data_IF_427476660451
#
_entry.id   IF_427476660451
#
_cell.length_a   1.000
_cell.length_b   1.000
_cell.length_c   1.000
_cell.angle_alpha   90.00
_cell.angle_beta   90.00
_cell.angle_gamma   90.00
#
_symmetry.space_group_name_H-M   'P 1'
#
loop_
_entity.id
_entity.type
_entity.pdbx_description
1 polymer ?
#
# COMPACT_ATOMS: atom_id res chain seq x y z
N UNK A 1 18.09 6.41 13.56
CA UNK A 1 17.22 7.57 12.89
C UNK A 1 16.00 7.16 12.65
N UNK A 2 14.73 7.56 13.67
CA UNK A 2 13.93 7.56 13.95
C UNK A 2 12.76 8.40 12.60
N UNK A 3 11.79 7.26 12.43
CA UNK A 3 10.49 7.68 11.38
C UNK A 3 9.81 8.44 11.96
N UNK A 4 9.54 8.68 13.40
CA UNK A 4 8.20 9.29 14.36
C UNK A 4 8.54 10.36 13.78
N UNK A 5 9.50 11.26 13.85
CA UNK A 5 9.82 13.04 13.78
C UNK A 5 9.02 13.26 12.19
N UNK A 6 9.70 11.84 11.08
CA UNK A 6 8.97 12.40 10.19
C UNK A 6 7.32 12.49 9.74
N UNK A 7 6.65 11.34 10.28
CA UNK A 7 5.35 11.39 10.62
C UNK A 7 4.90 11.96 11.24
N UNK A 8 5.25 13.08 12.00
CA UNK A 8 4.91 14.30 13.25
C UNK A 8 5.00 15.84 12.21
N UNK A 9 6.29 15.79 11.43
CA UNK A 9 6.78 17.25 10.52
C UNK A 9 5.47 16.51 8.96
N UNK A 10 5.46 15.42 9.17
CA UNK A 10 4.20 15.47 7.52
C UNK A 10 2.57 15.88 8.35
N UNK A 11 2.00 15.49 9.08
CA UNK A 11 0.63 15.89 9.87
C UNK A 11 0.62 17.20 9.97
N UNK A 12 1.80 18.08 11.24
CA UNK A 12 1.89 19.08 11.27
C UNK A 12 1.80 19.77 10.07
N UNK A 13 2.24 19.97 8.98
CA UNK A 13 2.30 20.74 7.43
C UNK A 13 0.93 20.29 6.80
N UNK A 14 0.39 19.09 6.87
CA UNK A 14 -0.91 18.83 6.34
C UNK A 14 -2.09 19.85 7.05
N UNK A 15 -1.84 19.66 8.43
CA UNK A 15 -2.82 20.54 9.55
C UNK A 15 -2.80 21.92 8.76
N UNK A 16 -1.45 22.33 7.98
CA UNK A 16 -1.46 24.12 7.86
C UNK A 16 -1.47 24.06 6.35
N UNK A 17 -2.13 22.70 6.00
CA UNK A 17 -2.42 22.74 4.08
C UNK A 17 -1.16 23.41 3.29
N UNK A 18 0.25 22.90 3.79
CA UNK A 18 1.34 23.51 2.98
C UNK A 18 1.72 22.12 2.49
N UNK A 19 1.04 21.92 1.53
CA UNK A 19 1.27 20.70 0.41
C UNK A 19 3.14 20.38 0.02
N UNK A 20 3.94 21.55 -0.60
CA UNK A 20 4.98 21.85 -0.67
C UNK A 20 5.69 21.24 0.44
N UNK A 21 5.69 21.20 1.89
CA UNK A 21 6.34 20.74 3.16
C UNK A 21 6.03 19.40 3.44
N UNK A 22 4.75 18.90 2.40
CA UNK A 22 4.18 17.81 3.04
C UNK A 22 5.34 16.32 1.95
N UNK A 23 4.98 17.28 0.83
CA UNK A 23 6.07 16.50 -0.23
C UNK A 23 7.54 16.19 0.18
N UNK A 24 8.01 17.34 0.82
CA UNK A 24 9.62 17.66 1.07
C UNK A 24 9.73 16.82 2.24
N UNK A 25 9.01 16.61 2.91
CA UNK A 25 8.54 15.81 4.11
C UNK A 25 8.78 14.01 3.38
N UNK A 26 7.68 14.13 2.70
CA UNK A 26 7.56 12.57 2.24
C UNK A 26 8.88 12.09 1.50
N UNK A 27 9.62 12.57 0.88
CA UNK A 27 10.76 13.19 -0.26
C UNK A 27 11.72 12.63 0.80
N UNK A 28 11.91 13.45 2.06
CA UNK A 28 12.95 13.15 3.00
C UNK A 28 12.76 11.54 3.73
N UNK A 29 12.05 11.46 4.24
CA UNK A 29 11.16 10.12 4.77
C UNK A 29 11.71 9.02 3.56
N UNK A 30 11.13 9.00 2.32
CA UNK A 30 11.65 7.80 1.60
C UNK A 30 12.78 7.88 1.41
N UNK A 31 13.78 8.99 1.60
CA UNK A 31 15.37 8.91 1.40
C UNK A 31 15.61 8.22 2.42
N UNK A 32 15.47 8.60 3.79
CA UNK A 32 16.01 8.00 4.79
C UNK A 32 15.38 6.57 4.70
N UNK A 33 14.41 6.02 4.98
CA UNK A 33 13.85 4.81 4.76
C UNK A 33 15.02 3.97 3.71
N UNK A 34 15.14 4.66 2.43
CA UNK A 34 15.45 4.04 1.62
C UNK A 34 17.25 3.57 1.75
N UNK A 35 17.69 4.45 2.72
CA UNK A 35 19.13 4.22 3.00
C UNK A 35 19.07 3.97 4.18
N UNK A 36 18.44 3.68 5.02
CA UNK A 36 18.26 3.10 6.18
C UNK A 36 18.55 1.38 5.57
N UNK A 37 17.47 1.34 5.24
CA UNK A 37 17.65 -0.35 3.92
C UNK A 37 18.88 -0.78 3.36
N UNK A 38 19.43 0.19 2.46
CA UNK A 38 21.12 0.28 1.82
C UNK A 38 21.43 -0.25 2.83
N UNK A 39 21.44 0.54 4.01
CA UNK A 39 22.68 0.34 5.13
C UNK A 39 22.64 -1.24 5.58
N UNK A 40 21.37 -2.08 5.75
CA UNK A 40 21.17 -3.24 6.50
C UNK A 40 21.15 -4.56 5.16
N UNK A 41 21.30 -3.85 3.58
CA UNK A 41 21.66 -5.20 2.75
C UNK A 41 20.02 -5.71 3.00
N UNK A 42 19.12 -5.51 3.30
CA UNK A 42 17.75 -5.72 3.36
C UNK A 42 16.78 -5.82 2.40
N UNK A 43 17.46 -6.27 1.00
CA UNK A 43 16.33 -6.65 0.09
C UNK A 43 14.61 -6.78 0.35
N UNK A 44 14.92 -7.67 0.83
CA UNK A 44 13.33 -8.28 2.09
C UNK A 44 12.79 -7.39 2.17
N UNK A 45 13.08 -6.13 3.80
CA UNK A 45 12.13 -5.11 4.27
C UNK A 45 11.99 -4.23 2.84
N UNK A 46 12.93 -3.86 2.30
CA UNK A 46 12.33 -3.19 1.27
C UNK A 46 11.13 -3.17 0.39
N UNK A 47 10.98 -5.25 0.18
CA UNK A 47 9.94 -5.32 -0.63
C UNK A 47 8.58 -5.41 0.41
N UNK A 48 8.54 -5.76 1.53
CA UNK A 48 7.90 -5.34 2.64
C UNK A 48 7.36 -3.87 2.53
N UNK A 49 7.77 -3.03 2.42
CA UNK A 49 7.63 -1.52 2.97
C UNK A 49 7.37 -1.01 1.26
N UNK A 50 7.42 -1.52 0.22
CA UNK A 50 6.72 -1.51 -1.11
C UNK A 50 5.18 -2.10 -0.83
N UNK A 51 5.55 -3.52 -0.67
CA UNK A 51 3.81 -3.76 -0.81
C UNK A 51 2.96 -3.23 0.89
N UNK A 52 3.90 -2.51 1.71
CA UNK A 52 2.85 -2.01 2.37
C UNK A 52 2.44 -0.26 2.00
N UNK A 53 3.14 0.42 1.19
CA UNK A 53 2.83 1.23 0.37
C UNK A 53 2.10 1.41 -1.05
N UNK A 54 1.66 0.01 -1.52
CA UNK A 54 0.85 -0.38 -2.56
C UNK A 54 -0.46 -0.66 -2.03
N UNK A 55 -1.14 -1.33 -0.60
CA UNK A 55 -2.11 -1.91 0.00
C UNK A 55 -2.26 -0.47 0.33
N UNK A 56 -1.60 0.16 1.28
CA UNK A 56 -2.26 1.94 1.55
C UNK A 56 -2.39 2.94 0.09
N UNK A 57 -1.88 2.55 -0.42
CA UNK A 57 -2.32 3.63 -1.69
C UNK A 57 -2.93 2.86 -2.46
N UNK A 58 -4.26 1.83 -2.53
CA UNK A 58 -4.89 0.96 -2.76
C UNK A 58 -6.18 1.21 -2.16
N UNK A 59 -5.93 1.96 -0.85
CA UNK A 59 -7.23 2.01 0.06
C UNK A 59 -7.40 3.14 -0.33
N UNK A 60 -6.48 4.18 -0.22
CA UNK A 60 -6.55 5.41 -0.47
C UNK A 60 -7.78 6.07 -1.71
N UNK A 61 -6.94 5.29 -2.90
CA UNK A 61 -7.38 5.47 -4.58
C UNK A 61 -8.51 4.91 -4.71
N UNK A 62 -9.10 3.56 -4.01
CA UNK A 62 -10.68 3.13 -4.09
C UNK A 62 -11.48 3.99 -3.13
N UNK A 63 -11.14 4.46 -2.08
CA UNK A 63 -11.55 5.28 -1.56
C UNK A 63 -12.15 6.79 -2.05
N UNK A 64 -11.47 7.07 -3.25
CA UNK A 64 -11.15 8.25 -3.97
C UNK A 64 -12.38 8.24 -4.88
N UNK A 65 -11.97 7.03 -5.13
CA UNK A 65 -12.96 6.62 -6.55
C UNK A 65 -14.41 6.03 -6.03
N UNK A 66 -14.40 5.87 -4.77
CA UNK A 66 -16.01 5.29 -4.28
C UNK A 66 -16.60 6.65 -4.14
N UNK A 67 -15.93 7.28 -3.19
CA UNK A 67 -16.87 8.74 -3.49
C UNK A 67 -17.56 9.20 -4.69
N UNK A 68 -16.94 9.28 -5.50
CA UNK A 68 -17.45 9.78 -6.86
C UNK A 68 -16.70 8.84 -7.88
N UNK A 69 -17.46 7.96 -8.15
CA UNK A 69 -17.25 7.03 -9.20
C UNK A 69 -16.39 7.69 -10.42
N UNK A 70 -15.48 7.25 -10.79
CA UNK A 70 -14.65 7.00 -12.10
C UNK A 70 -13.97 6.53 -12.95
N UNK A 71 -14.90 5.62 -14.14
CA UNK A 71 -13.78 4.73 -14.82
C UNK A 71 -12.61 4.72 -14.93
N UNK A 72 -12.06 6.09 -15.02
CA UNK A 72 -10.56 6.38 -15.49
C UNK A 72 -9.90 5.91 -14.07
N UNK A 73 -10.45 6.33 -12.91
CA UNK A 73 -9.73 6.23 -11.85
C UNK A 73 -9.58 4.88 -11.41
N UNK A 74 -10.64 3.64 -11.12
CA UNK A 74 -11.12 2.92 -11.14
C UNK A 74 -9.86 2.04 -12.35
N UNK A 75 -9.71 2.50 -13.62
CA UNK A 75 -8.64 1.45 -14.16
C UNK A 75 -7.60 1.43 -13.93
N UNK A 76 -7.05 2.25 -12.64
CA UNK A 76 -5.68 2.53 -12.31
C UNK A 76 -5.18 1.60 -10.95
N UNK A 77 -6.79 0.35 -11.13
CA UNK A 77 -6.84 -0.39 -10.21
C UNK A 77 -5.82 -1.36 -10.85
N UNK A 78 -6.09 -1.74 -12.61
CA UNK A 78 -5.79 -2.68 -13.22
C UNK A 78 -4.24 -2.87 -13.56
N UNK A 79 -3.69 -3.83 -12.32
CA UNK A 79 -2.02 -4.04 -12.42
C UNK A 79 -1.79 -5.62 -11.68
N UNK A 80 -2.75 -6.91 -12.36
CA UNK A 80 -2.42 -8.10 -11.30
C UNK A 80 -0.94 -8.42 -11.74
N UNK A 81 -0.29 -7.85 -12.37
CA UNK A 81 1.36 -8.22 -12.59
C UNK A 81 1.97 -8.11 -10.94
N UNK A 82 1.52 -7.02 -11.12
CA UNK A 82 2.37 -6.26 -9.39
C UNK A 82 1.97 -6.67 -8.28
N UNK A 83 0.72 -7.30 -8.03
CA UNK A 83 0.03 -8.62 -6.88
C UNK A 83 0.82 -9.86 -7.16
N UNK A 84 1.07 -10.31 -8.40
CA UNK A 84 1.91 -11.55 -8.65
C UNK A 84 3.20 -11.20 -8.38
N UNK A 85 3.46 -10.59 -8.21
CA UNK A 85 4.90 -9.72 -7.93
C UNK A 85 5.28 -9.96 -6.69
N UNK A 86 4.34 -9.85 -5.77
CA UNK A 86 4.30 -8.99 -4.41
C UNK A 86 4.03 -10.63 -3.42
N UNK A 87 3.20 -11.43 -4.60
CA UNK A 87 2.75 -12.85 -3.93
C UNK A 87 4.25 -13.53 -4.04
N UNK A 88 4.92 -13.24 -5.49
CA UNK A 88 5.96 -13.80 -5.13
C UNK A 88 7.41 -13.29 -4.26
N UNK A 89 7.03 -12.03 -4.15
CA UNK A 89 8.08 -11.60 -2.94
C UNK A 89 8.39 -12.06 -1.71
N UNK A 90 6.73 -12.09 -1.17
CA UNK A 90 6.19 -13.28 0.43
C UNK A 90 6.53 -14.37 0.27
N UNK A 91 6.59 -15.53 -0.64
CA UNK A 91 6.76 -16.54 -1.26
C UNK A 91 8.06 -17.04 -0.84
N UNK A 92 9.14 -15.68 -1.58
CA UNK A 92 10.38 -15.76 -1.00
C UNK A 92 10.98 -14.91 0.39
N UNK A 93 10.25 -15.15 1.07
CA UNK A 93 10.53 -14.77 2.63
C UNK A 93 10.04 -15.59 3.55
N UNK A 94 10.14 -16.66 3.22
CA UNK A 94 9.61 -17.68 4.59
C UNK A 94 10.06 -17.51 6.61
N UNK A 95 10.74 -16.32 6.21
CA UNK A 95 11.46 -15.99 7.59
C UNK A 95 10.60 -15.31 8.18
N UNK A 96 9.89 -14.07 7.45
CA UNK A 96 8.06 -13.34 7.63
C UNK A 96 7.17 -14.44 8.14
N UNK A 97 6.80 -15.46 9.34
CA UNK A 97 6.03 -16.38 9.58
C UNK A 97 4.74 -15.55 10.66
N UNK A 98 4.50 -14.59 10.39
CA UNK A 98 3.53 -13.89 11.18
C UNK A 98 1.96 -14.15 10.71
N UNK A 99 1.53 -14.00 11.69
CA UNK A 99 -0.29 -13.99 11.43
C UNK A 99 -0.88 -13.07 10.17
N UNK A 100 0.10 -12.00 10.20
CA UNK A 100 -0.44 -10.76 9.17
C UNK A 100 -0.19 -10.90 7.96
N UNK A 101 1.13 -11.69 7.81
CA UNK A 101 2.06 -11.77 7.14
C UNK A 101 0.81 -12.99 5.65
N UNK A 102 0.60 -13.77 6.56
CA UNK A 102 -0.62 -14.70 5.81
C UNK A 102 -1.50 -13.99 5.50
N UNK A 103 -2.52 -12.79 6.53
CA UNK A 103 -4.05 -12.22 6.11
C UNK A 103 -3.61 -11.69 4.90
N UNK A 104 -2.15 -10.62 4.95
CA UNK A 104 -1.96 -10.34 3.39
C UNK A 104 -2.14 -10.85 2.13
N UNK A 105 -1.22 -12.02 2.14
CA UNK A 105 -1.52 -13.14 1.44
C UNK A 105 -2.46 -13.65 0.69
N UNK A 106 -3.34 -13.72 1.71
CA UNK A 106 -4.83 -14.09 1.55
C UNK A 106 -6.06 -12.82 1.15
N UNK A 107 -5.36 -11.84 1.18
CA UNK A 107 -5.79 -10.67 0.65
C UNK A 107 -5.79 -9.89 -0.98
N UNK A 108 -4.03 -10.59 -1.38
CA UNK A 108 -3.71 -10.45 -2.64
C UNK A 108 -4.18 -11.34 -3.36
N UNK A 109 -4.53 -12.96 -2.86
CA UNK A 109 -5.10 -13.74 -3.71
C UNK A 109 -6.50 -13.27 -4.02
N UNK A 110 -7.20 -12.82 -3.15
CA UNK A 110 -8.88 -11.88 -3.10
C UNK A 110 -9.00 -10.88 -4.08
N UNK A 111 -7.84 -9.91 -3.55
CA UNK A 111 -7.88 -8.81 -4.67
C UNK A 111 -7.35 -9.47 -6.40
N UNK A 112 -6.50 -10.11 -6.36
CA UNK A 112 -6.26 -10.37 -8.36
C UNK A 112 -7.22 -10.54 -9.05
N UNK A 113 -8.13 -11.79 -9.09
CA UNK A 113 -9.26 -11.39 -9.92
C UNK A 113 -10.08 -10.72 -9.49
N UNK A 114 -10.06 -9.56 -8.77
CA UNK A 114 -11.27 -8.26 -8.90
C UNK A 114 -10.58 -7.35 -10.05
N UNK A 115 -9.23 -7.32 -9.85
CA UNK A 115 -8.91 -6.29 -11.03
C UNK A 115 -8.01 -6.77 -12.25
N UNK A 116 -7.85 -8.32 -12.32
CA UNK A 116 -7.06 -8.73 -13.69
C UNK A 116 -8.43 -9.45 -14.18
N UNK A 117 -9.56 -8.56 -15.05
CA UNK A 117 -10.71 -8.57 -15.72
C UNK A 117 -10.38 -8.47 -16.99
N UNK A 118 -8.93 -8.48 -17.44
CA UNK A 118 -8.92 -8.11 -19.14
C UNK A 118 -9.06 -6.80 -19.69
N UNK A 119 -9.68 -7.23 -21.27
CA UNK A 119 -10.38 -5.44 -21.50
C UNK A 119 -11.51 -4.94 -20.72
N UNK A 120 -12.07 -5.66 -20.10
CA UNK A 120 -13.24 -5.26 -19.28
C UNK A 120 -12.99 -4.13 -18.66
N UNK A 121 -13.90 -2.89 -18.45
CA UNK A 121 -13.47 -1.98 -17.52
C UNK A 121 -13.86 -2.77 -15.73
N UNK A 122 -13.31 -2.07 -14.46
CA UNK A 122 -13.92 -2.15 -13.29
C UNK A 122 -15.05 -1.84 -12.56
N UNK A 123 -15.78 -2.38 -12.12
CA UNK A 123 -17.29 -1.68 -11.75
C UNK A 123 -17.06 -1.17 -10.64
N UNK A 124 -17.96 -0.36 -10.19
CA UNK A 124 -18.04 -0.30 -8.94
C UNK A 124 -17.76 -0.93 -7.68
N UNK A 125 -19.03 -2.16 -7.58
CA UNK A 125 -18.83 -3.05 -6.71
C UNK A 125 -17.62 -3.89 -6.46
N UNK A 126 -16.68 -3.42 -7.53
CA UNK A 126 -14.92 -3.90 -7.41
C UNK A 126 -14.51 -3.18 -6.92
N UNK A 127 -14.52 -1.96 -6.98
CA UNK A 127 -13.66 -0.78 -6.39
C UNK A 127 -14.39 -0.73 -4.44
N UNK A 128 -15.37 -1.02 -4.46
CA UNK A 128 -15.62 -1.34 -3.19
C UNK A 128 -14.82 -2.32 -2.28
N UNK A 129 -15.26 -3.50 -3.30
CA UNK A 129 -14.54 -4.59 -2.84
C UNK A 129 -13.37 -5.03 -2.41
N UNK A 130 -12.62 -4.29 -3.26
CA UNK A 130 -10.91 -3.90 -3.32
C UNK A 130 -10.84 -3.02 -1.85
N UNK A 131 -11.44 -1.77 -1.89
CA UNK A 131 -11.67 -0.78 -0.79
C UNK A 131 -11.66 -1.37 0.61
N UNK A 132 -12.37 -2.25 0.97
CA UNK A 132 -13.17 -3.52 1.87
C UNK A 132 -11.95 -4.00 2.19
N UNK A 133 -11.46 -4.96 1.13
CA UNK A 133 -9.89 -5.87 1.87
C UNK A 133 -8.87 -4.72 2.15
N UNK A 134 -8.66 -3.82 1.55
CA UNK A 134 -7.76 -3.04 2.00
C UNK A 134 -7.59 -2.45 3.57
N UNK A 135 -8.64 -1.63 3.53
CA UNK A 135 -9.05 -1.06 4.57
C UNK A 135 -8.76 -2.30 6.02
N UNK A 136 -9.36 -3.69 5.66
CA UNK A 136 -9.77 -4.35 7.06
C UNK A 136 -7.97 -5.13 7.28
N UNK A 137 -7.04 -5.06 5.77
CA UNK A 137 -6.20 -5.64 5.97
C UNK A 137 -4.69 -3.85 6.86
N UNK A 138 -4.81 -2.92 6.28
CA UNK A 138 -4.34 -1.90 6.78
C UNK A 138 -4.71 -1.68 8.35
N UNK A 139 -6.38 -1.39 8.94
CA UNK A 139 -6.41 -1.72 10.38
C UNK A 139 -6.07 -2.75 11.11
N UNK A 140 -5.32 -4.53 10.70
CA UNK A 140 -4.66 -5.38 11.28
C UNK A 140 -3.01 -4.71 11.28
N UNK A 141 -2.71 -4.20 10.49
CA UNK A 141 -0.88 -3.39 10.71
C UNK A 141 -1.10 -2.87 11.58
N UNK A 142 -2.06 -1.84 11.81
CA UNK A 142 -2.37 -0.75 12.98
C UNK A 142 -2.43 -1.05 14.27
N UNK A 143 -3.37 -2.09 14.63
CA UNK A 143 -3.97 -2.87 15.32
C UNK A 143 -3.07 -3.62 16.33
N UNK A 144 -2.49 -4.09 15.87
CA UNK A 144 -1.33 -5.91 16.13
C UNK A 144 -0.27 -4.76 17.22
N UNK A 145 -0.34 -3.56 18.04
CA UNK A 145 0.68 -3.34 18.91
C UNK A 145 0.13 -4.36 20.17
#
# INVERSE_FOLDING_TARGET
>A
NSITPHAKAIIEAADKRNWNNVRRELDRTQNSVQQAMNEVHDEKLSQLVSLGGWLRGTEVLTSVVNEHFSADGAELLHQPDLLSYFQKRLQGMPEFDLPIIHEIEGALVQVKPLIDIGDRRIPPETVKKVNEITTRIGQGIVTKD
#
